data_IF_431423656174
#
_entry.id   IF_431423656174
#
_cell.length_a   1.000
_cell.length_b   1.000
_cell.length_c   1.000
_cell.angle_alpha   90.00
_cell.angle_beta   90.00
_cell.angle_gamma   90.00
#
_symmetry.space_group_name_H-M   'P 1'
#
loop_
_entity.id
_entity.type
_entity.pdbx_description
1 polymer ?
#
# COMPACT_ATOMS: atom_id res chain seq x y z
N UNK A 1 26.70 -2.51 12.10
CA UNK A 1 25.60 -1.69 11.73
C UNK A 1 24.80 0.13 13.06
N UNK A 2 25.58 -1.07 13.59
CA UNK A 2 25.38 0.15 15.14
C UNK A 2 26.10 1.65 14.59
N UNK A 3 27.19 1.90 14.35
CA UNK A 3 27.45 3.04 14.04
C UNK A 3 26.70 3.74 12.57
N UNK A 4 26.11 3.20 11.60
CA UNK A 4 25.59 3.93 11.13
C UNK A 4 23.90 4.49 11.16
N UNK A 5 23.79 3.07 12.02
CA UNK A 5 22.26 3.59 13.29
C UNK A 5 22.22 4.88 13.42
N UNK A 6 23.64 5.05 14.45
CA UNK A 6 23.83 6.30 15.49
C UNK A 6 23.65 7.49 14.76
N UNK A 7 24.61 6.80 13.77
CA UNK A 7 24.73 8.75 12.85
C UNK A 7 23.60 8.86 12.08
N UNK A 8 22.71 7.88 11.79
CA UNK A 8 21.83 8.53 11.17
C UNK A 8 20.79 9.13 12.53
N UNK A 9 20.62 8.49 13.28
CA UNK A 9 19.98 9.01 14.95
C UNK A 9 20.20 10.20 15.10
N UNK A 10 21.80 11.01 15.40
CA UNK A 10 22.72 11.51 15.62
C UNK A 10 22.34 13.05 14.51
N UNK A 11 22.09 12.47 13.07
CA UNK A 11 21.65 13.65 12.13
C UNK A 11 20.10 13.89 12.51
N UNK A 12 19.21 12.68 12.85
CA UNK A 12 18.06 13.49 12.55
C UNK A 12 17.59 14.13 14.00
N UNK A 13 18.57 13.95 15.25
CA UNK A 13 18.13 14.92 16.65
C UNK A 13 18.88 16.08 16.72
N UNK A 14 19.73 16.34 15.06
CA UNK A 14 20.07 17.62 15.19
C UNK A 14 18.94 19.18 15.24
N UNK A 15 19.51 20.13 16.50
CA UNK A 15 18.44 21.13 16.30
C UNK A 15 18.69 22.31 14.82
N UNK A 16 19.46 22.14 14.32
CA UNK A 16 20.03 22.44 12.96
C UNK A 16 19.70 22.56 11.88
N UNK A 17 18.85 20.71 11.93
CA UNK A 17 18.27 19.92 10.80
C UNK A 17 17.79 20.16 9.54
N UNK A 18 16.73 20.95 9.88
CA UNK A 18 16.06 22.07 8.56
C UNK A 18 17.00 22.64 8.13
N UNK A 19 18.03 23.55 8.24
CA UNK A 19 18.90 24.35 8.11
C UNK A 19 19.81 23.36 7.20
N UNK A 20 20.22 22.54 7.05
CA UNK A 20 21.79 21.78 7.50
C UNK A 20 21.52 20.67 6.37
N UNK A 21 20.30 20.22 6.66
CA UNK A 21 19.42 19.03 5.54
C UNK A 21 19.38 19.04 4.51
N UNK A 22 19.48 20.61 3.95
CA UNK A 22 19.21 21.09 2.11
C UNK A 22 20.79 21.12 1.68
N UNK A 23 21.78 21.17 2.41
CA UNK A 23 23.56 21.16 1.70
C UNK A 23 23.45 19.34 1.34
N UNK A 24 24.20 19.52 -0.02
CA UNK A 24 24.17 18.75 -0.80
C UNK A 24 24.96 17.49 -0.31
N UNK A 25 25.90 17.43 0.51
CA UNK A 25 27.20 16.53 1.25
C UNK A 25 25.78 15.95 2.41
N UNK A 26 25.17 16.64 3.01
CA UNK A 26 24.43 15.67 4.03
C UNK A 26 22.97 15.10 3.31
N UNK A 27 23.09 15.63 2.19
CA UNK A 27 21.50 14.77 1.14
C UNK A 27 22.53 13.47 0.78
N UNK A 28 23.78 13.77 0.08
CA UNK A 28 24.65 12.30 -0.03
C UNK A 28 25.04 11.47 1.24
N UNK A 29 25.13 11.93 2.54
CA UNK A 29 25.19 11.55 3.47
C UNK A 29 24.14 10.57 3.83
N UNK A 30 22.82 11.25 4.26
CA UNK A 30 21.64 10.58 4.41
C UNK A 30 21.53 8.79 3.64
N UNK A 31 21.27 9.56 1.97
CA UNK A 31 20.94 8.38 1.08
C UNK A 31 22.54 7.36 1.06
N UNK A 32 23.63 7.51 1.35
CA UNK A 32 24.26 6.66 1.84
C UNK A 32 24.04 5.83 3.33
N UNK A 33 23.33 6.60 4.13
CA UNK A 33 23.13 5.84 5.50
C UNK A 33 22.29 4.79 4.97
N UNK A 34 21.32 5.37 4.73
CA UNK A 34 19.71 4.51 4.14
C UNK A 34 19.75 3.08 3.32
N UNK A 35 20.78 3.72 2.10
CA UNK A 35 21.50 2.48 1.10
C UNK A 35 21.72 0.62 2.18
N UNK A 36 23.11 1.65 3.00
CA UNK A 36 23.45 0.76 4.11
C UNK A 36 22.90 0.16 4.72
N UNK A 37 21.40 0.90 5.30
CA UNK A 37 20.86 0.39 6.60
C UNK A 37 19.60 -1.31 5.63
N UNK A 38 19.08 -0.45 4.44
CA UNK A 38 18.39 -1.69 3.18
C UNK A 38 19.14 -2.49 2.98
N UNK A 39 20.83 -2.50 2.42
CA UNK A 39 21.12 -3.86 2.64
C UNK A 39 21.58 -4.61 3.94
N UNK A 40 21.18 -3.82 5.21
CA UNK A 40 21.49 -4.88 6.18
C UNK A 40 20.35 -5.41 6.37
N UNK A 41 19.31 -4.78 6.28
CA UNK A 41 17.69 -5.23 5.98
C UNK A 41 17.20 -6.64 4.92
N UNK A 42 17.73 -6.40 3.97
CA UNK A 42 17.86 -7.27 3.23
C UNK A 42 18.34 -9.11 3.41
N UNK A 43 19.49 -8.60 4.38
CA UNK A 43 20.53 -9.79 4.48
C UNK A 43 19.97 -10.29 5.44
N UNK A 44 18.58 -9.74 6.36
CA UNK A 44 18.10 -10.58 7.29
C UNK A 44 17.91 -11.88 7.28
N UNK A 45 18.39 -12.49 8.55
CA UNK A 45 18.40 -14.27 8.59
C UNK A 45 17.62 -14.54 9.87
N UNK A 46 17.18 -15.47 9.89
CA UNK A 46 16.37 -16.08 11.51
C UNK A 46 17.71 -15.76 12.22
N UNK A 47 19.08 -15.97 12.47
CA UNK A 47 20.14 -15.64 13.55
C UNK A 47 20.12 -13.89 13.65
N UNK A 48 20.27 -13.31 13.13
CA UNK A 48 20.14 -12.11 13.18
C UNK A 48 19.19 -11.01 13.53
N UNK A 49 18.28 -11.84 13.00
CA UNK A 49 17.10 -11.07 12.76
C UNK A 49 16.64 -9.93 13.85
N UNK A 50 16.78 -10.50 15.61
CA UNK A 50 16.90 -9.74 17.08
C UNK A 50 17.22 -8.47 16.52
N UNK A 51 18.40 -8.74 15.99
CA UNK A 51 19.65 -7.65 16.65
C UNK A 51 19.39 -7.11 15.51
N UNK A 52 19.02 -6.77 14.40
CA UNK A 52 18.40 -6.17 12.75
C UNK A 52 16.98 -5.27 13.24
N UNK A 53 15.98 -6.16 14.21
CA UNK A 53 14.83 -5.61 14.72
C UNK A 53 15.30 -4.51 15.94
N UNK A 54 16.30 -4.56 16.65
CA UNK A 54 16.74 -3.59 17.51
C UNK A 54 17.39 -2.52 16.90
N UNK A 55 18.19 -2.93 16.21
CA UNK A 55 18.85 -1.64 15.59
C UNK A 55 17.80 -0.97 15.17
N UNK A 56 17.07 -1.33 13.94
CA UNK A 56 15.80 -0.60 13.16
C UNK A 56 14.90 0.18 13.82
N UNK A 57 14.63 -0.65 15.48
CA UNK A 57 13.81 0.13 16.34
C UNK A 57 14.41 1.77 16.45
N UNK A 58 15.72 1.59 16.87
CA UNK A 58 16.31 2.90 16.84
C UNK A 58 16.70 3.93 16.61
N UNK A 59 16.14 3.53 14.89
CA UNK A 59 15.99 4.62 13.80
C UNK A 59 14.73 4.75 13.32
N UNK A 60 13.66 3.56 13.61
CA UNK A 60 12.17 4.21 13.24
C UNK A 60 11.55 5.59 13.42
N UNK A 61 11.76 6.47 14.61
CA UNK A 61 11.36 8.03 14.73
C UNK A 61 12.35 8.69 14.06
N UNK A 62 13.52 8.53 14.00
CA UNK A 62 14.09 9.22 13.33
C UNK A 62 13.82 9.18 11.41
N UNK A 63 13.50 8.38 11.07
CA UNK A 63 13.19 8.21 9.88
C UNK A 63 11.56 8.84 9.63
N UNK A 64 10.95 9.70 10.27
CA UNK A 64 10.03 9.69 10.15
C UNK A 64 10.43 10.92 10.32
N UNK A 65 10.99 11.58 11.35
CA UNK A 65 11.62 12.92 11.19
C UNK A 65 12.28 13.67 9.73
N UNK A 66 13.13 12.52 9.40
CA UNK A 66 13.80 12.83 8.04
C UNK A 66 12.95 12.82 7.38
N UNK A 67 11.43 12.11 7.10
CA UNK A 67 10.45 12.08 6.04
C UNK A 67 9.83 13.21 5.84
N UNK A 68 9.54 13.95 7.01
CA UNK A 68 9.23 15.56 7.37
C UNK A 68 10.32 16.59 6.73
N UNK A 69 11.71 16.39 6.97
CA UNK A 69 12.43 17.37 6.81
C UNK A 69 12.68 17.02 5.23
N UNK A 70 12.53 16.14 4.71
CA UNK A 70 13.31 16.35 3.54
C UNK A 70 11.76 15.52 2.32
N UNK A 71 10.71 16.36 2.81
CA UNK A 71 9.74 16.14 2.00
C UNK A 71 9.41 16.82 0.62
N UNK A 72 10.27 17.73 0.27
CA UNK A 72 10.57 18.30 -1.20
C UNK A 72 11.73 17.45 -2.21
N UNK A 73 12.66 16.53 -1.18
CA UNK A 73 13.44 15.97 -1.99
C UNK A 73 13.12 14.43 -2.38
N UNK A 74 12.62 14.69 -3.36
CA UNK A 74 12.24 12.95 -3.82
C UNK A 74 12.98 11.59 -3.65
N UNK A 75 14.25 11.76 -3.74
CA UNK A 75 15.28 10.74 -3.62
C UNK A 75 15.18 10.65 -2.39
N UNK A 76 15.72 11.57 -1.34
CA UNK A 76 16.07 10.79 0.08
C UNK A 76 14.25 9.97 0.19
N UNK A 77 13.06 10.70 -0.02
CA UNK A 77 11.88 10.35 0.50
C UNK A 77 11.66 8.92 -0.51
N UNK A 78 12.21 8.27 -1.52
CA UNK A 78 12.49 7.27 -1.74
C UNK A 78 13.01 6.14 -1.47
N UNK A 79 14.40 6.53 -0.94
CA UNK A 79 15.36 6.04 -0.38
C UNK A 79 14.33 5.18 1.11
N UNK A 80 13.72 6.07 1.97
CA UNK A 80 12.94 6.15 2.83
C UNK A 80 11.80 5.21 3.08
N UNK A 81 11.17 5.24 1.75
CA UNK A 81 10.42 4.35 1.39
C UNK A 81 10.85 2.62 1.01
N UNK A 82 12.02 2.94 0.51
CA UNK A 82 11.84 1.65 -0.35
C UNK A 82 13.32 0.49 0.94
N UNK A 83 13.77 1.25 1.41
CA UNK A 83 14.34 0.88 3.21
C UNK A 83 13.01 0.51 3.52
N UNK A 84 12.34 1.12 4.24
CA UNK A 84 10.94 0.44 5.12
C UNK A 84 10.40 -1.01 4.75
N UNK A 85 10.14 -0.44 3.30
CA UNK A 85 9.41 -1.90 2.44
C UNK A 85 10.69 -3.23 2.54
N UNK A 86 11.63 -3.07 2.53
CA UNK A 86 12.77 -4.06 2.56
C UNK A 86 12.98 -4.57 4.17
N UNK A 87 12.41 -3.63 4.53
CA UNK A 87 12.49 -3.93 6.38
C UNK A 87 11.33 -4.77 6.25
N UNK A 88 10.05 -4.38 6.37
CA UNK A 88 8.97 -4.78 6.84
C UNK A 88 9.35 -6.59 5.94
N UNK A 89 9.49 -6.28 5.18
CA UNK A 89 9.39 -7.83 3.80
C UNK A 89 10.34 -8.90 5.02
N UNK A 90 11.78 -8.57 5.39
CA UNK A 90 12.70 -9.21 5.85
C UNK A 90 12.42 -9.59 7.38
N UNK A 91 11.26 -8.99 7.64
CA UNK A 91 11.19 -9.02 9.26
C UNK A 91 9.90 -10.03 9.72
N UNK A 92 8.54 -9.81 8.89
CA UNK A 92 7.75 -10.03 8.60
C UNK A 92 7.28 -11.73 9.35
N UNK A 93 8.26 -12.24 8.52
CA UNK A 93 7.83 -13.78 9.20
C UNK A 93 8.42 -14.01 10.81
N UNK A 94 9.23 -13.32 11.60
CA UNK A 94 10.09 -13.69 12.78
C UNK A 94 9.50 -12.57 13.57
N UNK A 95 8.30 -11.83 13.57
CA UNK A 95 8.12 -10.98 14.60
C UNK A 95 7.55 -11.15 15.89
N UNK A 96 7.51 -10.97 16.82
CA UNK A 96 6.64 -11.54 17.95
C UNK A 96 5.51 -10.21 18.09
N UNK A 97 4.39 -10.57 18.72
CA UNK A 97 3.00 -9.41 18.73
C UNK A 97 3.57 -7.97 18.79
N UNK A 98 4.19 -7.78 20.14
CA UNK A 98 4.33 -7.08 20.35
C UNK A 98 5.43 -5.57 19.29
N UNK A 99 6.13 -6.72 19.27
CA UNK A 99 7.45 -6.20 17.99
C UNK A 99 6.52 -5.96 16.46
N UNK A 100 5.53 -6.50 16.24
CA UNK A 100 4.48 -6.27 15.10
C UNK A 100 3.53 -5.43 15.62
N UNK A 101 2.95 -4.56 16.34
CA UNK A 101 2.21 -3.77 16.77
C UNK A 101 2.91 -2.13 16.17
N UNK A 102 4.43 -2.55 17.12
CA UNK A 102 5.47 -1.82 17.32
C UNK A 102 5.85 -1.18 15.42
N UNK A 103 5.96 -1.93 15.01
CA UNK A 103 6.16 -1.88 13.57
C UNK A 103 5.10 -1.59 12.44
N UNK A 104 4.20 -1.90 12.82
CA UNK A 104 2.84 -1.30 11.96
C UNK A 104 2.50 -0.08 12.54
N UNK A 105 2.42 0.61 13.60
CA UNK A 105 2.20 1.74 14.24
C UNK A 105 3.24 2.76 13.61
N UNK A 106 4.78 2.49 13.74
CA UNK A 106 5.87 3.54 12.48
C UNK A 106 5.16 3.42 11.23
N UNK A 107 4.87 2.03 10.58
CA UNK A 107 4.80 2.30 9.06
C UNK A 107 3.17 3.39 8.48
N UNK A 108 2.11 2.87 9.75
CA UNK A 108 0.93 4.02 9.74
C UNK A 108 1.40 5.21 9.26
N UNK A 109 2.33 6.14 11.23
CA UNK A 109 2.62 7.21 11.03
C UNK A 109 3.29 7.41 9.63
N UNK A 110 4.55 6.96 9.32
CA UNK A 110 5.15 7.00 8.11
C UNK A 110 4.06 7.05 6.75
N UNK A 111 2.95 6.25 6.37
CA UNK A 111 2.29 6.71 5.68
C UNK A 111 1.22 7.68 5.54
N UNK A 112 0.87 8.18 6.61
CA UNK A 112 0.15 9.40 7.23
C UNK A 112 1.21 10.41 7.04
N UNK A 113 2.10 10.67 6.94
CA UNK A 113 3.39 12.20 7.30
C UNK A 113 3.33 12.15 5.46
N UNK A 114 3.67 10.96 4.76
CA UNK A 114 3.61 10.69 3.25
C UNK A 114 2.83 11.59 2.71
N UNK A 115 1.12 11.28 2.97
CA UNK A 115 -0.37 11.62 2.58
C UNK A 115 -0.29 12.65 2.49
N UNK A 116 0.19 13.45 4.39
CA UNK A 116 -0.32 14.97 4.17
C UNK A 116 0.76 15.96 3.68
N UNK A 117 1.97 15.97 3.16
CA UNK A 117 2.26 16.68 2.29
C UNK A 117 2.48 15.98 0.88
N UNK A 118 2.13 15.03 0.39
CA UNK A 118 1.79 14.56 -0.99
C UNK A 118 0.86 14.36 -1.69
N UNK A 119 -0.40 14.13 -0.78
CA UNK A 119 -2.04 14.30 -1.16
C UNK A 119 -2.15 15.22 -2.18
N UNK A 120 -2.03 16.69 -1.77
CA UNK A 120 -2.60 17.92 -2.26
C UNK A 120 -1.38 18.27 -3.61
N UNK A 121 -0.45 17.83 -3.40
CA UNK A 121 0.35 17.87 -4.59
C UNK A 121 0.43 16.59 -5.76
N UNK A 122 -0.20 16.06 -5.27
CA UNK A 122 -0.50 15.14 -6.38
C UNK A 122 -1.70 15.53 -6.78
N UNK A 123 -2.52 15.84 -6.53
CA UNK A 123 -3.78 16.22 -7.57
C UNK A 123 -3.69 17.58 -8.02
N UNK A 124 -2.88 18.26 -7.64
CA UNK A 124 -2.27 19.59 -8.39
C UNK A 124 -1.50 19.05 -9.68
N UNK A 125 -0.86 17.61 -9.56
CA UNK A 125 0.33 17.59 -10.64
C UNK A 125 -0.18 16.38 -11.92
N UNK A 126 -1.60 16.30 -11.65
CA UNK A 126 -2.77 15.65 -12.32
C UNK A 126 -3.33 16.61 -13.37
N UNK A 127 -3.26 17.62 -12.99
CA UNK A 127 -3.98 18.53 -13.96
C UNK A 127 -2.66 19.44 -14.97
N UNK A 128 -1.60 19.38 -14.92
CA UNK A 128 -0.54 20.32 -14.99
C UNK A 128 0.56 19.21 -15.96
N UNK A 129 0.63 19.51 -17.48
CA UNK A 129 1.43 19.02 -18.63
C UNK A 129 3.19 18.82 -18.29
N UNK A 130 3.57 18.73 -17.06
CA UNK A 130 5.19 18.52 -16.57
C UNK A 130 4.79 16.37 -16.46
N UNK A 131 4.96 16.34 -17.42
CA UNK A 131 4.82 14.84 -17.90
C UNK A 131 5.55 13.40 -17.69
N UNK A 132 7.00 14.14 -17.36
CA UNK A 132 8.10 12.88 -17.24
C UNK A 132 8.95 12.95 -16.41
N UNK A 133 9.75 13.85 -15.39
CA UNK A 133 10.57 13.37 -14.55
C UNK A 133 9.35 13.31 -13.27
N UNK A 134 9.01 14.58 -12.47
CA UNK A 134 8.14 14.85 -11.63
C UNK A 134 7.19 13.48 -11.29
N UNK A 135 6.97 12.84 -12.41
CA UNK A 135 5.58 11.41 -12.73
C UNK A 135 6.47 10.09 -12.71
N UNK A 136 7.75 10.32 -13.01
CA UNK A 136 8.36 8.95 -12.77
C UNK A 136 9.36 9.25 -11.64
N UNK A 137 9.30 10.06 -10.51
CA UNK A 137 9.63 9.87 -8.98
C UNK A 137 8.39 9.29 -8.34
N UNK A 138 7.06 10.08 -8.33
CA UNK A 138 5.78 9.66 -7.89
C UNK A 138 5.80 8.30 -8.01
N UNK A 139 5.68 7.91 -9.29
CA UNK A 139 5.59 6.29 -9.34
C UNK A 139 6.48 5.62 -8.88
N UNK A 140 7.75 5.73 -8.34
CA UNK A 140 8.50 5.09 -7.46
C UNK A 140 7.68 5.21 -6.41
N UNK A 141 7.44 6.14 -5.57
CA UNK A 141 7.36 6.07 -4.46
C UNK A 141 5.98 5.30 -4.24
N UNK A 142 5.09 5.57 -5.27
CA UNK A 142 3.32 5.02 -5.41
C UNK A 142 3.43 3.09 -5.30
N UNK A 143 4.70 2.67 -6.18
CA UNK A 143 5.24 1.59 -6.53
C UNK A 143 5.86 0.67 -4.67
N UNK A 144 6.51 1.82 -3.94
CA UNK A 144 7.03 1.55 -2.79
C UNK A 144 5.78 1.47 -1.75
N UNK A 145 4.91 2.16 -1.67
CA UNK A 145 3.61 2.46 -0.45
C UNK A 145 2.86 0.90 -0.71
N UNK A 146 3.03 0.76 -2.50
CA UNK A 146 1.62 -0.41 -2.30
C UNK A 146 2.73 -1.38 -2.08
N UNK A 147 3.72 -2.07 -1.87
CA UNK A 147 4.73 -2.67 -1.70
C UNK A 147 4.39 -2.53 -0.22
N UNK A 148 4.79 -1.84 0.67
CA UNK A 148 4.69 -1.70 2.17
C UNK A 148 3.13 -2.06 2.44
N UNK A 149 2.06 -1.46 1.96
CA UNK A 149 1.10 -2.23 2.06
C UNK A 149 0.46 -3.77 2.37
N UNK A 150 1.08 -3.71 0.91
CA UNK A 150 1.40 -5.42 0.58
C UNK A 150 1.88 -6.25 1.70
N UNK A 151 2.81 -5.84 2.02
CA UNK A 151 3.49 -6.63 3.05
C UNK A 151 2.71 -6.48 5.03
N UNK A 152 2.72 -5.30 5.57
CA UNK A 152 1.67 -5.25 6.45
C UNK A 152 0.66 -5.94 6.20
N UNK A 153 -0.17 -5.93 5.45
CA UNK A 153 -1.36 -6.96 5.01
C UNK A 153 -0.79 -8.08 5.03
N UNK A 154 -0.09 -8.70 5.01
CA UNK A 154 0.66 -10.21 4.74
C UNK A 154 -0.45 -10.99 6.32
N UNK A 155 -0.27 -12.32 5.95
CA UNK A 155 -0.90 -13.25 6.90
C UNK A 155 0.01 -13.54 8.02
N UNK A 156 1.06 -13.33 7.69
CA UNK A 156 1.74 -13.27 9.06
C UNK A 156 2.07 -12.06 10.56
N UNK A 157 2.18 -11.08 9.44
CA UNK A 157 1.89 -10.10 11.12
C UNK A 157 0.06 -9.79 11.19
N UNK A 158 -0.62 -10.22 10.45
CA UNK A 158 -2.16 -10.40 10.94
C UNK A 158 -2.33 -11.15 11.76
N UNK A 159 -1.95 -12.27 11.48
CA UNK A 159 -1.75 -13.66 12.69
C UNK A 159 -0.97 -13.13 14.26
N UNK A 160 -0.28 -12.54 14.01
CA UNK A 160 0.29 -11.61 15.49
C UNK A 160 -0.55 -10.46 15.72
N UNK A 161 -0.74 -10.05 15.05
CA UNK A 161 -1.61 -8.36 15.56
C UNK A 161 -3.29 -9.28 16.47
N UNK A 162 -3.69 -10.00 15.87
CA UNK A 162 -4.85 -10.63 16.48
C UNK A 162 -4.88 -11.46 17.68
N UNK A 163 -3.61 -11.80 17.80
CA UNK A 163 -3.51 -12.59 19.06
C UNK A 163 -2.61 -11.39 20.05
N UNK A 164 -2.92 -10.46 19.76
CA UNK A 164 -2.23 -9.30 20.49
C UNK A 164 -3.68 -8.93 21.33
N UNK A 165 -3.80 -9.21 21.75
CA UNK A 165 -5.56 -8.81 22.25
C UNK A 165 -5.68 -7.69 23.63
N UNK A 166 -4.45 -6.74 24.04
CA UNK A 166 -4.58 -5.66 24.93
C UNK A 166 -5.15 -4.67 24.16
N UNK A 167 -5.95 -3.97 25.01
CA UNK A 167 -5.87 -2.11 24.56
C UNK A 167 -4.76 -1.54 24.01
N UNK A 168 -4.94 -1.37 22.99
CA UNK A 168 -3.62 -0.16 22.40
C UNK A 168 -3.08 -1.00 21.40
N UNK A 169 -3.29 -2.37 20.55
CA UNK A 169 -2.92 -2.75 19.71
C UNK A 169 -3.75 -2.12 18.10
N UNK A 170 -3.01 -1.32 16.74
CA UNK A 170 -3.99 -1.18 16.20
C UNK A 170 -4.74 -2.35 15.16
N UNK A 171 -6.06 -1.99 15.40
CA UNK A 171 -6.62 -3.34 13.96
C UNK A 171 -6.25 -3.09 13.00
N UNK A 172 -5.93 -4.28 12.87
CA UNK A 172 -5.53 -4.47 11.42
C UNK A 172 -6.75 -4.05 10.43
N UNK A 173 -7.71 -3.67 10.75
CA UNK A 173 -9.22 -3.09 10.02
C UNK A 173 -8.61 -2.14 9.72
N UNK A 174 -8.43 -1.09 10.86
CA UNK A 174 -7.95 0.03 10.93
C UNK A 174 -6.69 0.64 9.66
N UNK A 175 -5.62 -0.21 10.01
CA UNK A 175 -4.28 -0.12 9.28
C UNK A 175 -4.92 -0.41 7.58
N UNK A 176 -5.42 -1.15 7.71
CA UNK A 176 -5.99 -1.76 5.94
C UNK A 176 -6.71 -0.37 5.49
N UNK A 177 -7.75 -0.15 6.34
CA UNK A 177 -8.68 0.94 6.12
C UNK A 177 -7.84 2.62 5.76
N UNK A 178 -6.94 2.22 6.72
CA UNK A 178 -6.02 3.98 6.87
C UNK A 178 -5.14 3.73 5.29
N UNK A 179 -4.73 2.67 5.42
CA UNK A 179 -3.55 2.17 3.97
C UNK A 179 -4.33 2.66 2.67
N UNK A 180 -5.50 1.82 2.40
CA UNK A 180 -6.68 1.79 1.40
C UNK A 180 -6.96 3.22 1.20
N UNK A 181 -7.46 3.87 2.47
CA UNK A 181 -7.92 5.27 1.92
C UNK A 181 -6.76 6.56 1.76
N UNK A 182 -5.27 5.97 2.30
CA UNK A 182 -3.88 6.61 1.62
C UNK A 182 -4.13 6.58 0.03
N UNK A 183 -3.89 5.44 -0.02
CA UNK A 183 -3.26 5.13 -1.24
C UNK A 183 -4.06 5.19 -2.84
N UNK A 184 -5.48 4.66 -2.33
CA UNK A 184 -6.45 4.70 -3.34
C UNK A 184 -7.08 6.24 -4.04
N UNK A 185 -6.83 7.34 -3.21
CA UNK A 185 -6.72 8.40 -3.97
C UNK A 185 -5.63 9.08 -4.73
N UNK A 186 -4.82 8.53 -4.64
CA UNK A 186 -3.05 8.90 -5.12
C UNK A 186 -3.08 7.61 -6.21
N UNK A 187 -3.56 6.89 -6.84
CA UNK A 187 -3.82 5.96 -7.60
C UNK A 187 -4.99 6.44 -8.55
N UNK A 188 -4.44 7.03 -10.12
CA UNK A 188 -5.64 6.94 -10.68
C UNK A 188 -5.92 6.16 -11.71
N UNK A 189 -6.53 5.87 -12.54
CA UNK A 189 -6.58 4.31 -13.77
C UNK A 189 -5.32 5.16 -14.90
N UNK A 190 -5.32 6.61 -15.09
CA UNK A 190 -4.00 6.99 -15.70
C UNK A 190 -2.66 6.64 -15.64
N UNK A 191 -2.52 6.02 -14.34
CA UNK A 191 -1.42 5.61 -13.40
C UNK A 191 -1.19 4.16 -13.56
N UNK A 192 -2.40 3.53 -14.23
CA UNK A 192 -2.38 1.92 -13.58
C UNK A 192 -2.02 1.90 -15.43
N UNK A 193 -2.16 2.35 -16.63
CA UNK A 193 -1.16 1.98 -17.83
C UNK A 193 0.02 1.81 -17.74
N UNK A 194 0.60 2.07 -16.51
CA UNK A 194 1.94 1.71 -16.40
C UNK A 194 2.51 0.27 -15.48
N UNK A 195 2.92 -0.78 -16.52
CA UNK A 195 2.83 -1.91 -15.97
C UNK A 195 3.44 -2.12 -14.83
N UNK A 196 4.31 -1.80 -14.33
CA UNK A 196 4.90 -2.36 -12.54
C UNK A 196 4.05 -1.81 -11.61
N UNK A 197 3.42 -0.28 -12.03
CA UNK A 197 2.96 -0.23 -10.66
C UNK A 197 1.41 -0.58 -10.87
N UNK A 198 0.38 -1.35 -12.12
CA UNK A 198 -0.66 -1.98 -12.32
C UNK A 198 -0.40 -3.42 -11.58
N UNK A 199 0.50 -4.26 -12.00
CA UNK A 199 1.11 -5.28 -11.27
C UNK A 199 1.14 -5.10 -9.86
N UNK A 200 1.92 -3.94 -8.92
CA UNK A 200 1.94 -3.84 -7.60
C UNK A 200 0.97 -3.40 -7.10
N UNK A 201 -0.62 -2.84 -7.97
CA UNK A 201 -1.54 -2.44 -7.14
C UNK A 201 -2.95 -3.64 -6.95
N UNK A 202 -2.94 -4.65 -8.42
CA UNK A 202 -4.01 -5.24 -8.23
C UNK A 202 -3.37 -6.60 -7.77
N UNK A 203 -1.83 -6.46 -7.41
CA UNK A 203 -1.16 -7.39 -5.96
C UNK A 203 -1.92 -6.90 -5.04
N UNK A 204 -1.75 -5.82 -4.77
CA UNK A 204 -2.68 -5.20 -3.01
C UNK A 204 -3.78 -5.70 -3.03
N UNK A 205 -4.92 -5.57 -4.31
CA UNK A 205 -5.81 -5.33 -3.96
C UNK A 205 -6.43 -6.97 -4.05
N UNK A 206 -5.90 -8.02 -5.01
CA UNK A 206 -6.25 -9.47 -4.64
C UNK A 206 -6.00 -9.36 -3.38
N UNK A 207 -4.94 -9.36 -2.87
CA UNK A 207 -4.77 -10.09 -1.74
C UNK A 207 -5.31 -9.51 -0.52
N UNK A 208 -5.98 -8.38 -0.50
CA UNK A 208 -6.98 -7.47 0.24
C UNK A 208 -8.58 -8.18 0.18
N UNK A 209 -8.63 -8.51 -0.99
CA UNK A 209 -10.13 -9.00 -1.56
C UNK A 209 -10.24 -10.61 -0.94
N UNK A 210 -9.02 -11.70 -1.21
CA UNK A 210 -8.76 -12.97 -0.67
C UNK A 210 -8.87 -13.02 0.78
N UNK A 211 -7.69 -12.04 1.23
CA UNK A 211 -7.81 -12.01 2.85
C UNK A 211 -8.75 -11.63 3.90
N UNK A 212 -8.99 -10.65 3.48
CA UNK A 212 -10.05 -9.34 4.55
C UNK A 212 -11.78 -9.12 3.20
N UNK A 213 -12.04 -9.87 2.74
CA UNK A 213 -13.06 -9.83 2.40
C UNK A 213 -14.54 -9.22 3.25
N UNK A 214 -14.59 -9.36 4.40
CA UNK A 214 -15.24 -8.58 5.25
C UNK A 214 -15.06 -7.22 5.26
N UNK A 215 -13.90 -6.87 5.49
CA UNK A 215 -13.41 -5.56 6.06
C UNK A 215 -13.60 -4.59 4.55
N UNK A 216 -13.67 -4.90 3.07
CA UNK A 216 -12.99 -4.61 2.32
C UNK A 216 -14.97 -4.25 1.72
N UNK A 217 -15.70 -5.16 2.10
CA UNK A 217 -17.38 -4.76 2.15
C UNK A 217 -17.48 -3.36 3.12
N UNK A 218 -17.20 -3.42 4.12
CA UNK A 218 -16.95 -2.00 5.14
C UNK A 218 -16.48 -1.16 4.91
N UNK A 219 -15.80 -0.51 3.48
CA UNK A 219 -15.42 0.52 3.00
C UNK A 219 -16.39 1.37 2.70
N UNK A 220 -16.63 2.26 2.59
CA UNK A 220 -17.15 3.68 2.43
C UNK A 220 -17.37 3.22 0.95
N UNK A 221 -18.62 3.73 0.07
CA UNK A 221 -19.09 3.86 -1.23
C UNK A 221 -18.32 4.28 -1.88
N UNK A 222 -17.00 4.85 -2.04
CA UNK A 222 -16.41 5.64 -3.44
C UNK A 222 -15.39 5.08 -3.17
N UNK A 223 -13.95 4.55 -1.93
CA UNK A 223 -13.83 3.50 -1.75
C UNK A 223 -14.42 2.13 -2.51
N UNK A 224 -15.36 1.65 -2.47
CA UNK A 224 -15.51 0.47 -2.56
C UNK A 224 -15.95 0.39 -4.48
N UNK A 225 -16.54 1.52 -4.49
CA UNK A 225 -16.95 1.91 -5.95
C UNK A 225 -15.43 2.37 -6.78
N UNK A 226 -14.57 2.99 -6.57
CA UNK A 226 -12.88 2.91 -6.74
C UNK A 226 -12.27 1.65 -7.07
N UNK A 227 -12.10 0.75 -6.18
CA UNK A 227 -11.79 -0.72 -6.12
C UNK A 227 -12.69 -1.58 -7.49
N UNK A 228 -14.15 -1.40 -7.41
CA UNK A 228 -14.48 -2.40 -8.64
C UNK A 228 -14.84 -1.52 -9.65
N UNK A 229 -14.45 -0.23 -10.22
CA UNK A 229 -13.98 0.77 -11.28
C UNK A 229 -12.38 0.13 -11.57
N UNK A 230 -11.56 -0.47 -11.35
CA UNK A 230 -10.36 -0.40 -11.08
C UNK A 230 -10.48 -2.29 -11.57
N UNK A 231 -10.99 -3.19 -11.04
CA UNK A 231 -10.97 -4.59 -11.41
C UNK A 231 -11.51 -4.67 -12.57
N UNK A 232 -12.43 -3.15 -13.01
CA UNK A 232 -13.20 -3.47 -14.72
C UNK A 232 -12.09 -2.99 -15.57
N UNK A 233 -11.49 -2.22 -15.21
CA UNK A 233 -10.18 -2.06 -15.93
C UNK A 233 -9.16 -3.08 -15.56
N UNK A 234 -9.05 -3.59 -14.72
CA UNK A 234 -7.72 -4.83 -14.32
C UNK A 234 -7.94 -6.18 -15.72
N UNK A 235 -9.52 -5.96 -15.74
CA UNK A 235 -9.89 -7.38 -16.21
C UNK A 235 -9.68 -7.51 -18.23
N UNK A 236 -10.02 -5.77 -18.38
CA UNK A 236 -9.76 -5.73 -20.17
C UNK A 236 -8.03 -5.49 -20.40
N UNK A 237 -7.77 -5.62 -19.23
CA UNK A 237 -5.42 -5.52 -19.26
C UNK A 237 -5.19 -6.46 -20.32
N UNK A 238 -4.43 -6.01 -21.11
CA UNK A 238 -3.37 -6.85 -22.36
C UNK A 238 -2.39 -8.03 -21.20
N UNK A 239 -2.25 -7.60 -20.04
CA UNK A 239 -1.44 -7.84 -19.01
C UNK A 239 -1.84 -9.43 -18.27
N UNK A 240 -1.30 -10.58 -18.56
CA UNK A 240 -2.12 -12.00 -18.01
C UNK A 240 -1.83 -11.67 -16.71
N UNK A 241 -0.76 -11.56 -15.74
CA UNK A 241 -0.51 -11.41 -14.51
C UNK A 241 -1.52 -10.61 -14.04
N UNK A 242 -2.14 -9.11 -14.34
CA UNK A 242 -2.80 -8.30 -13.77
C UNK A 242 -4.75 -8.63 -13.61
N UNK A 243 -4.96 -9.34 -15.13
CA UNK A 243 -6.04 -10.24 -15.38
C UNK A 243 -6.39 -11.05 -13.99
N UNK A 244 -5.34 -11.99 -13.99
CA UNK A 244 -5.26 -13.08 -13.46
C UNK A 244 -5.55 -12.88 -11.60
N UNK A 245 -5.05 -11.67 -11.28
CA UNK A 245 -5.12 -11.19 -10.06
C UNK A 245 -6.35 -10.53 -10.11
N UNK A 246 -6.83 -10.08 -10.89
CA UNK A 246 -8.51 -9.57 -11.10
C UNK A 246 -9.54 -10.59 -10.60
N UNK A 247 -9.37 -11.54 -11.81
CA UNK A 247 -10.04 -12.67 -11.35
C UNK A 247 -10.13 -13.48 -10.36
N UNK A 248 -8.68 -13.72 -9.41
CA UNK A 248 -8.74 -14.09 -8.01
C UNK A 248 -9.86 -13.08 -7.09
N UNK A 249 -9.13 -11.29 -7.15
CA UNK A 249 -9.63 -10.62 -6.59
C UNK A 249 -11.61 -10.92 -6.66
N UNK A 250 -12.22 -11.05 -8.12
CA UNK A 250 -13.67 -11.29 -8.43
C UNK A 250 -14.01 -12.67 -8.00
N UNK A 251 -13.40 -13.49 -8.33
CA UNK A 251 -13.54 -15.18 -7.09
C UNK A 251 -13.89 -14.62 -5.79
N UNK A 252 -12.95 -14.21 -5.11
CA UNK A 252 -13.00 -14.01 -3.38
C UNK A 252 -13.74 -13.17 -3.00
N UNK A 253 -14.17 -11.98 -3.67
CA UNK A 253 -15.12 -11.21 -3.59
C UNK A 253 -16.62 -12.36 -3.98
N UNK A 254 -16.98 -12.74 -5.24
CA UNK A 254 -17.78 -13.79 -5.36
C UNK A 254 -18.75 -14.93 -4.43
N UNK A 255 -17.03 -15.65 -3.90
CA UNK A 255 -17.11 -16.35 -2.85
C UNK A 255 -17.62 -15.58 -1.61
N UNK A 256 -17.28 -14.55 -1.11
CA UNK A 256 -17.72 -14.06 0.14
C UNK A 256 -19.56 -13.60 -0.30
N UNK A 257 -19.53 -13.19 -1.44
CA UNK A 257 -21.30 -12.80 -1.23
C UNK A 257 -21.89 -13.83 -0.95
N UNK A 258 -21.40 -15.19 -1.98
CA UNK A 258 -22.18 -16.49 -1.81
C UNK A 258 -22.61 -17.26 -0.19
N UNK A 259 -21.37 -16.78 0.83
CA UNK A 259 -21.53 -17.26 1.87
C UNK A 259 -22.02 -16.22 2.89
N UNK A 260 -22.04 -14.75 2.64
CA UNK A 260 -23.17 -13.85 3.28
C UNK A 260 -24.24 -14.56 3.06
N UNK A 261 -24.84 -14.99 1.68
CA UNK A 261 -26.28 -14.88 1.14
C UNK A 261 -26.70 -15.72 1.93
N UNK A 262 -25.65 -17.24 2.26
CA UNK A 262 -26.24 -18.75 2.88
C UNK A 262 -26.19 -18.43 4.32
N UNK A 263 -25.57 -17.45 4.78
CA UNK A 263 -25.24 -17.06 6.37
C UNK A 263 -26.23 -16.49 6.91
N UNK A 264 -27.26 -15.57 5.88
CA UNK A 264 -28.41 -14.91 6.25
C UNK A 264 -28.31 -13.11 6.74
N UNK A 265 -26.97 -13.09 7.02
CA UNK A 265 -26.55 -11.68 6.55
C UNK A 265 -26.23 -10.79 5.68
N UNK A 266 -27.25 -10.58 5.17
CA UNK A 266 -27.47 -9.54 3.73
C UNK A 266 -26.97 -8.37 4.05
N UNK A 267 -25.74 -7.87 3.57
CA UNK A 267 -25.23 -7.03 3.79
C UNK A 267 -24.07 -6.53 2.99
N UNK A 268 -24.15 -6.89 1.40
CA UNK A 268 -22.93 -6.27 0.71
C UNK A 268 -24.70 -5.63 -0.81
N UNK A 269 -25.79 -6.29 -0.69
CA UNK A 269 -26.44 -5.48 -1.74
C UNK A 269 -27.05 -3.98 -1.23
N UNK A 270 -26.49 -3.45 -0.33
CA UNK A 270 -26.61 -1.72 -0.23
C UNK A 270 -25.57 -1.12 -0.59
N UNK A 271 -24.30 -1.41 -1.28
CA UNK A 271 -23.62 -0.88 -2.06
C UNK A 271 -23.78 -1.19 -3.29
N UNK A 272 -24.63 -0.23 -3.96
CA UNK A 272 -25.33 -0.25 -5.28
C UNK A 272 -24.67 0.42 -5.93
N UNK A 273 -24.24 -0.75 -7.17
CA UNK A 273 -23.56 0.22 -8.29
C UNK A 273 -24.62 0.67 -9.30
N UNK A 274 -24.91 2.23 -9.05
CA UNK A 274 -25.97 2.56 -10.20
C UNK A 274 -25.18 2.96 -11.92
N UNK A 275 -25.81 2.00 -12.47
CA UNK A 275 -25.47 2.17 -13.57
C UNK A 275 -26.74 2.48 -14.14
N UNK A 276 -25.64 3.95 -15.09
CA UNK A 276 -26.93 4.48 -16.33
C UNK A 276 -27.07 3.71 -17.21
N UNK A 277 -27.93 3.43 -17.45
CA UNK A 277 -27.84 2.69 -18.92
C UNK A 277 -29.33 3.04 -19.35
N UNK A 278 -29.31 3.41 -21.29
CA UNK A 278 -30.45 3.69 -21.62
C UNK A 278 -31.93 3.09 -21.79
N UNK A 279 -31.94 2.01 -20.99
CA UNK A 279 -33.38 1.70 -20.67
C UNK A 279 -33.89 0.80 -19.22
N UNK A 280 -33.86 2.04 -18.44
CA UNK A 280 -34.64 2.36 -16.84
C UNK A 280 -33.12 1.94 -15.47
N UNK A 281 -33.35 2.22 -14.61
CA UNK A 281 -32.08 2.15 -13.56
C UNK A 281 -32.30 0.19 -12.94
N UNK A 282 -31.61 -0.07 -14.02
CA UNK A 282 -31.13 -1.42 -13.37
C UNK A 282 -30.41 -1.58 -12.62
N UNK A 283 -30.72 -1.53 -11.08
CA UNK A 283 -30.40 -2.32 -9.89
C UNK A 283 -28.92 -3.75 -9.83
N UNK A 284 -28.03 -3.50 -10.79
CA UNK A 284 -27.09 -4.70 -10.74
C UNK A 284 -27.06 -4.87 -9.79
N UNK A 285 -26.28 -5.88 -9.08
CA UNK A 285 -25.53 -6.43 -8.32
C UNK A 285 -24.56 -6.71 -8.93
N UNK A 286 -23.43 -6.57 -7.54
CA UNK A 286 -21.74 -6.34 -7.88
C UNK A 286 -21.95 -8.12 -9.03
N UNK A 287 -22.22 -8.96 -8.43
CA UNK A 287 -21.81 -10.04 -8.96
C UNK A 287 -22.51 -10.22 -10.24
N UNK A 288 -23.97 -9.83 -11.03
CA UNK A 288 -24.15 -9.64 -12.31
C UNK A 288 -23.69 -8.99 -13.14
N UNK A 289 -22.58 -7.79 -12.29
CA UNK A 289 -21.54 -6.96 -13.48
C UNK A 289 -20.53 -7.67 -14.06
N UNK A 290 -19.88 -8.43 -12.69
CA UNK A 290 -18.95 -8.88 -13.19
C UNK A 290 -19.06 -10.37 -13.59
N UNK A 291 -20.72 -11.11 -13.49
CA UNK A 291 -20.69 -12.18 -14.69
C UNK A 291 -20.49 -11.68 -15.78
N UNK A 292 -21.48 -10.64 -16.26
CA UNK A 292 -21.90 -10.08 -17.48
C UNK A 292 -20.33 -9.15 -18.25
N UNK A 293 -19.35 -9.43 -17.62
CA UNK A 293 -18.43 -8.59 -17.73
C UNK A 293 -17.14 -9.69 -18.27
N UNK A 294 -17.41 -10.65 -17.52
CA UNK A 294 -16.68 -11.82 -17.85
C UNK A 294 -17.19 -13.04 -18.88
N UNK A 295 -18.42 -13.17 -18.94
CA UNK A 295 -18.42 -13.35 -20.35
C UNK A 295 -18.45 -12.88 -21.84
N UNK A 296 -18.66 -11.56 -21.11
CA UNK A 296 -18.56 -10.52 -22.27
C UNK A 296 -16.61 -10.65 -23.24
N UNK A 297 -16.04 -10.67 -22.33
CA UNK A 297 -14.28 -11.04 -22.32
C UNK A 297 -14.66 -12.47 -23.02
N UNK A 298 -14.95 -13.35 -22.54
CA UNK A 298 -14.63 -14.92 -23.04
C UNK A 298 -15.61 -14.93 -24.06
N UNK A 299 -16.06 -14.37 -24.93
CA UNK A 299 -17.43 -14.40 -25.57
C UNK A 299 -16.99 -13.49 -26.74
N UNK A 300 -16.34 -12.44 -26.47
CA UNK A 300 -15.95 -11.80 -27.85
C UNK A 300 -14.89 -10.83 -27.73
N UNK A 301 -13.91 -11.11 -26.60
CA UNK A 301 -12.29 -10.77 -26.44
C UNK A 301 -11.68 -11.57 -27.08
N UNK A 302 -11.01 -11.83 -27.78
CA UNK A 302 -9.97 -12.52 -28.69
C UNK A 302 -8.54 -12.71 -27.51
N UNK A 303 -8.64 -13.03 -26.41
CA UNK A 303 -7.14 -13.26 -26.02
C UNK A 303 -6.00 -13.40 -26.67
N UNK A 304 -5.33 -12.82 -27.51
CA UNK A 304 -4.20 -12.98 -28.26
C UNK A 304 -2.96 -12.64 -27.58
#
# INVERSE_FOLDING_TARGET
MGPVAGCLVENASRSDLKSVAQQADVIYMVCCLLERLRGAARATQPRTQKVLFEMAHTVMNPLLTLLEVYKNHSTVVYMILKFVVDFVDGQAVFLDAKETSALVSFCLQLLQIYSSHNIGKVMLSLSSSLRNESQAEKYKDLRALLRLLTNICSKDLVGFLSDCGGEGSPDIAEVIYIGLDIVTPLISLDLLKYPKLSRDYFVLISHLLELYPEKVAHLNSDAFTRIIGSLDFGLRNQDSDVVERCLAAVNALASYNFKERLGGRGRLNSQLMESEGSNGKLQESISSHFLRLLLQILLFEDFR
#
